data_IF_963683843401
#
_entry.id   IF_963683843401
#
_cell.length_a   1.000
_cell.length_b   1.000
_cell.length_c   1.000
_cell.angle_alpha   90.00
_cell.angle_beta   90.00
_cell.angle_gamma   90.00
#
_symmetry.space_group_name_H-M   'P 1'
#
loop_
_entity.id
_entity.type
_entity.pdbx_description
1 polymer ?
#
# COMPACT_ATOMS: atom_id res chain seq x y z
N UNK A 1 20.68 -10.01 10.84
CA UNK A 1 18.86 -9.64 10.50
C UNK A 1 18.20 -10.55 10.34
N UNK A 2 17.27 -11.33 10.76
CA UNK A 2 16.28 -12.23 10.26
C UNK A 2 15.99 -11.64 8.61
N UNK A 3 15.45 -12.23 7.66
CA UNK A 3 15.59 -11.98 6.08
C UNK A 3 13.88 -12.18 6.48
N UNK A 4 13.25 -12.56 6.98
CA UNK A 4 11.83 -12.06 7.27
C UNK A 4 11.20 -11.29 7.97
N UNK A 5 12.08 -10.41 8.75
CA UNK A 5 11.87 -9.08 9.73
C UNK A 5 11.08 -8.38 9.07
N UNK A 6 10.61 -8.23 7.57
CA UNK A 6 9.73 -7.51 7.14
C UNK A 6 8.24 -7.65 6.83
N UNK A 7 7.92 -8.89 7.44
CA UNK A 7 6.63 -9.69 7.71
C UNK A 7 6.12 -9.15 9.45
N UNK A 8 6.73 -8.79 10.12
CA UNK A 8 6.53 -8.44 11.60
C UNK A 8 6.25 -6.90 10.93
N UNK A 9 6.86 -5.97 10.60
CA UNK A 9 6.68 -4.29 10.39
C UNK A 9 5.45 -4.35 8.97
N UNK A 10 5.05 -5.49 8.19
CA UNK A 10 3.96 -5.30 7.51
C UNK A 10 2.43 -5.57 8.49
N UNK A 11 2.80 -6.75 9.27
CA UNK A 11 1.47 -7.14 10.01
C UNK A 11 1.45 -6.16 10.99
N UNK A 12 2.39 -5.36 11.53
CA UNK A 12 1.67 -4.13 12.52
C UNK A 12 1.45 -3.20 11.42
N UNK A 13 1.63 -2.71 10.36
CA UNK A 13 1.25 -1.14 9.91
C UNK A 13 -0.02 -1.66 9.22
N UNK A 14 -0.29 -2.67 8.94
CA UNK A 14 -1.66 -3.43 8.16
C UNK A 14 -2.50 -3.83 9.92
N UNK A 15 -2.48 -4.10 10.91
CA UNK A 15 -3.21 -3.91 11.97
C UNK A 15 -3.93 -1.99 11.96
N UNK A 16 -2.72 -1.28 11.84
CA UNK A 16 -2.66 0.34 12.66
C UNK A 16 -3.98 0.51 11.32
N UNK A 17 -3.84 -0.17 10.01
CA UNK A 17 -4.40 0.03 8.83
C UNK A 17 -6.02 -0.08 9.40
N UNK A 18 -6.31 -1.79 9.42
CA UNK A 18 -7.48 -1.90 10.32
C UNK A 18 -8.37 -1.20 11.50
N UNK A 19 -7.13 -0.90 12.13
CA UNK A 19 -7.76 -0.02 13.18
C UNK A 19 -8.25 1.36 12.96
N UNK A 20 -7.43 2.44 12.22
CA UNK A 20 -8.09 3.61 11.44
C UNK A 20 -9.17 3.13 10.67
N UNK A 21 -9.51 1.88 9.43
CA UNK A 21 -10.36 1.83 8.54
C UNK A 21 -11.94 1.37 9.49
N UNK A 22 -11.75 0.98 10.27
CA UNK A 22 -12.84 0.26 11.37
C UNK A 22 -13.47 1.37 12.31
N UNK A 23 -12.79 2.74 12.46
CA UNK A 23 -12.27 3.74 13.69
C UNK A 23 -13.07 5.04 12.91
N UNK A 24 -13.35 5.06 11.64
CA UNK A 24 -12.99 6.77 10.89
C UNK A 24 -14.55 6.63 10.33
N UNK A 25 -15.16 7.45 10.43
CA UNK A 25 -16.29 7.78 10.06
C UNK A 25 -16.46 8.45 9.00
N UNK A 26 -18.09 8.74 7.39
CA UNK A 26 -17.46 9.16 6.72
C UNK A 26 -17.27 10.72 6.80
N UNK A 27 -16.99 11.20 7.74
CA UNK A 27 -16.81 12.66 7.52
C UNK A 27 -15.20 13.31 7.57
N UNK A 28 -14.42 11.82 8.40
CA UNK A 28 -13.06 11.30 8.89
C UNK A 28 -12.52 11.04 7.16
N UNK A 29 -13.73 9.90 6.91
CA UNK A 29 -13.05 9.77 5.11
C UNK A 29 -12.62 10.96 4.15
N UNK A 30 -13.53 11.66 4.07
CA UNK A 30 -13.49 12.95 3.14
C UNK A 30 -12.87 13.65 3.46
N UNK A 31 -11.84 13.80 5.07
CA UNK A 31 -11.03 15.12 5.04
C UNK A 31 -9.71 15.13 4.33
N UNK A 32 -9.13 16.52 4.17
CA UNK A 32 -8.13 16.66 3.08
C UNK A 32 -7.14 16.09 4.07
N UNK A 33 -6.47 15.68 3.11
CA UNK A 33 -4.62 14.89 3.77
C UNK A 33 -4.16 16.72 3.51
N UNK A 34 -3.83 16.38 2.33
CA UNK A 34 -3.43 17.83 1.75
C UNK A 34 -4.09 18.54 0.47
N UNK A 35 -3.55 19.48 -0.22
CA UNK A 35 -4.48 19.88 -1.27
C UNK A 35 -4.68 18.89 -2.55
N UNK A 36 -4.37 17.47 -2.48
CA UNK A 36 -4.35 16.51 -3.74
C UNK A 36 -5.10 15.32 -3.28
N UNK A 37 -5.49 15.40 -2.16
CA UNK A 37 -5.53 13.91 -1.43
C UNK A 37 -6.68 14.13 -0.33
N UNK A 38 -7.44 13.30 -0.21
CA UNK A 38 -8.50 12.99 0.86
C UNK A 38 -7.62 12.00 1.64
N UNK A 39 -8.13 11.84 3.07
CA UNK A 39 -8.46 10.23 3.75
C UNK A 39 -8.24 8.81 3.09
N UNK A 40 -9.48 8.98 2.53
CA UNK A 40 -10.23 7.60 1.03
C UNK A 40 -9.11 7.46 0.45
N UNK A 41 -9.00 8.96 -0.07
CA UNK A 41 -7.98 9.07 -1.45
C UNK A 41 -6.67 8.33 -1.22
N UNK A 42 -5.93 8.81 -0.05
CA UNK A 42 -4.59 8.22 0.54
C UNK A 42 -4.58 6.81 0.66
N UNK A 43 -6.06 6.25 1.28
CA UNK A 43 -6.04 4.65 1.28
C UNK A 43 -6.04 4.39 -0.21
N UNK A 44 -6.82 4.53 -1.22
CA UNK A 44 -6.64 4.10 -2.37
C UNK A 44 -5.37 4.32 -2.80
N UNK A 45 -5.18 5.08 -2.63
CA UNK A 45 -3.12 4.79 -3.19
C UNK A 45 -2.39 3.74 -2.52
N UNK A 46 -2.67 3.33 -1.10
CA UNK A 46 -2.07 2.64 -0.87
C UNK A 46 -2.23 1.34 -1.59
N UNK A 47 -3.47 1.14 -1.77
CA UNK A 47 -4.24 0.15 -2.17
C UNK A 47 -3.90 0.08 -3.71
N UNK A 48 -3.35 0.90 -4.87
CA UNK A 48 -3.09 0.85 -6.11
C UNK A 48 -1.77 0.35 -5.57
N UNK A 49 -0.83 1.03 -5.20
CA UNK A 49 0.90 0.24 -4.90
C UNK A 49 0.25 -1.23 -4.54
N UNK A 50 0.09 -1.71 -3.86
CA UNK A 50 0.14 -3.19 -2.97
C UNK A 50 -0.73 -3.75 -4.21
N UNK A 51 -1.52 -3.52 -4.94
CA UNK A 51 -2.06 -4.18 -6.07
C UNK A 51 -0.83 -4.47 -7.31
N UNK A 52 0.37 -3.44 -7.38
CA UNK A 52 1.08 -3.80 -8.17
C UNK A 52 1.97 -4.62 -7.46
N UNK A 53 2.08 -4.98 -6.46
CA UNK A 53 3.18 -5.92 -5.56
C UNK A 53 2.36 -6.92 -5.96
N UNK A 54 1.34 -7.62 -6.13
CA UNK A 54 0.30 -8.76 -5.84
C UNK A 54 0.76 -9.00 -7.67
N UNK A 55 0.56 -8.19 -8.14
CA UNK A 55 1.03 -8.73 -10.04
C UNK A 55 2.68 -9.68 -9.94
N UNK A 56 3.62 -8.47 -9.16
CA UNK A 56 4.76 -9.22 -9.09
C UNK A 56 4.93 -9.90 -8.84
N UNK A 57 4.69 -10.80 -7.21
CA UNK A 57 4.55 -11.54 -7.15
C UNK A 57 4.01 -12.67 -7.46
N UNK A 58 2.89 -11.99 -8.70
CA UNK A 58 2.17 -13.64 -9.55
C UNK A 58 4.08 -14.13 -10.41
N UNK A 59 4.09 -13.44 -10.55
CA UNK A 59 5.52 -13.58 -11.87
C UNK A 59 6.97 -14.48 -10.77
N UNK A 60 6.98 -14.20 -9.50
CA UNK A 60 7.54 -14.78 -9.01
C UNK A 60 7.38 -16.07 -8.59
N UNK A 61 6.38 -16.46 -8.74
CA UNK A 61 4.95 -17.79 -8.38
C UNK A 61 5.42 -18.20 -9.32
N UNK A 62 5.51 -18.21 -10.64
CA UNK A 62 5.45 -18.64 -12.23
C UNK A 62 6.81 -18.86 -12.47
N UNK A 63 8.27 -18.39 -11.47
CA UNK A 63 9.65 -18.18 -11.91
C UNK A 63 9.97 -17.53 -12.92
N UNK A 64 9.25 -16.57 -13.19
CA UNK A 64 9.52 -15.60 -14.43
C UNK A 64 10.54 -14.71 -13.78
N UNK A 65 11.70 -14.20 -14.49
CA UNK A 65 12.52 -12.75 -13.59
C UNK A 65 11.79 -11.93 -14.61
N UNK A 66 12.31 -11.03 -13.58
CA UNK A 66 11.63 -9.37 -13.88
C UNK A 66 12.78 -8.79 -14.99
N UNK A 67 11.61 -8.25 -15.36
CA UNK A 67 12.81 -7.60 -16.82
C UNK A 67 12.68 -6.16 -16.35
N UNK A 68 12.85 -5.37 -17.52
CA UNK A 68 12.80 -3.86 -17.58
C UNK A 68 11.61 -3.04 -17.28
N UNK A 69 10.68 -3.47 -17.68
CA UNK A 69 8.65 -3.07 -17.67
C UNK A 69 8.57 -3.64 -16.16
N UNK A 70 9.03 -4.55 -15.53
CA UNK A 70 8.75 -4.66 -13.76
C UNK A 70 9.09 -3.36 -13.09
N UNK A 71 9.95 -2.37 -13.39
CA UNK A 71 11.07 -1.56 -13.00
C UNK A 71 9.99 -0.84 -12.33
N UNK A 72 9.92 0.26 -11.05
CA UNK A 72 9.21 1.26 -10.50
C UNK A 72 9.30 2.37 -11.38
N UNK A 73 7.68 2.34 -11.88
CA UNK A 73 7.42 3.62 -12.91
C UNK A 73 7.36 4.82 -12.10
N UNK A 74 7.56 5.63 -12.96
CA UNK A 74 7.52 7.42 -12.28
C UNK A 74 6.47 7.26 -11.43
N UNK A 75 6.43 7.68 -9.73
CA UNK A 75 5.25 7.58 -9.24
C UNK A 75 4.51 8.68 -8.93
N UNK A 76 5.09 10.32 -9.20
CA UNK A 76 4.14 11.33 -9.40
C UNK A 76 3.71 11.22 -10.75
N UNK A 77 3.94 10.60 -11.47
CA UNK A 77 3.17 10.83 -12.79
C UNK A 77 1.88 10.10 -12.65
N UNK A 78 2.30 8.52 -12.09
CA UNK A 78 0.87 7.36 -12.26
C UNK A 78 0.60 8.24 -10.77
N UNK A 79 0.38 8.75 -9.85
CA UNK A 79 -0.36 9.45 -8.72
C UNK A 79 -0.90 10.25 -9.02
N UNK A 80 -0.65 11.00 -10.05
CA UNK A 80 -1.90 12.05 -10.82
C UNK A 80 -3.08 11.54 -11.52
N UNK A 81 -2.41 10.19 -12.45
CA UNK A 81 -3.26 9.66 -12.94
C UNK A 81 -4.21 8.85 -12.54
N UNK A 82 -3.85 8.60 -11.33
CA UNK A 82 -4.55 7.05 -10.61
C UNK A 82 -5.59 8.05 -9.92
N UNK A 83 -5.14 9.10 -9.68
CA UNK A 83 -5.72 10.09 -8.34
C UNK A 83 -7.52 10.18 -8.72
N UNK A 84 -7.89 10.84 -9.89
CA UNK A 84 -9.37 10.99 -10.25
C UNK A 84 -10.12 9.84 -10.00
N UNK A 85 -9.37 8.71 -10.21
CA UNK A 85 -10.19 7.74 -10.59
C UNK A 85 -10.56 6.75 -9.15
N UNK A 86 -9.44 6.92 -8.12
CA UNK A 86 -8.99 6.75 -6.90
C UNK A 86 -10.63 7.70 -6.14
N UNK A 87 -10.53 8.78 -6.19
CA UNK A 87 -11.66 9.72 -5.59
C UNK A 87 -13.02 9.95 -6.83
N UNK A 88 -13.62 9.33 -7.37
CA UNK A 88 -14.35 8.46 -8.01
C UNK A 88 -15.09 7.30 -7.33
N UNK A 89 -14.20 6.67 -6.19
CA UNK A 89 -14.90 5.79 -5.51
C UNK A 89 -15.18 6.48 -4.00
N UNK A 90 -16.49 5.85 -3.65
CA UNK A 90 -17.15 6.11 -2.52
C UNK A 90 -16.33 5.70 -1.17
N UNK A 91 -16.28 6.43 -0.60
CA UNK A 91 -14.79 6.65 0.60
C UNK A 91 -14.67 5.41 1.09
N UNK A 92 -16.12 5.15 1.56
CA UNK A 92 -15.94 3.75 2.88
C UNK A 92 -15.55 2.50 1.76
N UNK A 93 -15.98 2.37 0.47
CA UNK A 93 -15.83 1.39 0.05
C UNK A 93 -13.99 1.51 -0.45
N UNK A 94 -13.66 2.76 -0.89
CA UNK A 94 -11.77 2.78 -0.98
C UNK A 94 -11.25 2.22 0.09
N UNK A 95 -11.46 2.59 1.19
CA UNK A 95 -10.79 2.26 2.60
C UNK A 95 -11.64 0.86 3.35
N UNK A 96 -12.00 0.10 2.67
CA UNK A 96 -12.68 -1.43 2.65
C UNK A 96 -11.45 -2.22 1.76
N UNK A 97 -11.43 -1.89 0.75
CA UNK A 97 -10.68 -2.04 -0.62
C UNK A 97 -9.07 -2.27 -0.02
N UNK A 98 -8.66 -0.68 0.72
CA UNK A 98 -7.66 -0.87 0.88
C UNK A 98 -6.67 -1.71 2.18
N UNK A 99 -7.80 -1.90 3.12
CA UNK A 99 -7.25 -3.44 4.03
C UNK A 99 -7.12 -4.59 3.06
N UNK A 100 -8.54 -4.79 2.44
CA UNK A 100 -8.08 -6.41 2.23
C UNK A 100 -7.01 -6.61 1.03
N UNK A 101 -6.53 -5.49 0.16
CA UNK A 101 -5.18 -5.67 -0.53
C UNK A 101 -4.23 -5.67 0.26
N UNK A 102 -4.33 -5.12 1.49
CA UNK A 102 -3.11 -5.07 2.25
C UNK A 102 -3.28 -6.55 2.94
N UNK A 103 -3.85 -7.31 3.10
CA UNK A 103 -4.20 -8.68 3.57
C UNK A 103 -4.03 -9.31 2.86
N UNK A 104 -4.14 -9.40 1.58
CA UNK A 104 -4.19 -10.33 0.26
C UNK A 104 -2.50 -10.07 0.58
N UNK A 105 -1.68 -8.73 0.16
CA UNK A 105 -0.61 -8.24 -0.75
C UNK A 105 0.78 -9.00 0.71
N UNK A 106 0.62 -8.51 2.17
CA UNK A 106 1.08 -9.12 2.71
C UNK A 106 1.09 -10.57 3.45
N UNK A 107 0.08 -11.28 2.62
CA UNK A 107 0.17 -12.72 2.90
C UNK A 107 1.32 -13.22 1.81
N UNK A 108 0.69 -13.05 0.27
CA UNK A 108 1.19 -13.40 -0.67
C UNK A 108 2.68 -12.66 -0.19
N UNK A 109 3.60 -11.98 -0.30
CA UNK A 109 5.33 -11.80 0.04
C UNK A 109 5.71 -12.14 1.30
N UNK A 110 4.44 -12.94 2.66
CA UNK A 110 4.95 -13.84 3.29
C UNK A 110 5.47 -15.16 2.68
N UNK A 111 4.55 -15.74 1.96
CA UNK A 111 4.94 -16.94 0.98
C UNK A 111 5.77 -16.52 0.44
N UNK A 112 6.42 -15.76 -0.53
CA UNK A 112 7.41 -15.54 -0.98
C UNK A 112 8.47 -16.34 -0.59
N UNK A 113 9.27 -17.43 -1.23
CA UNK A 113 10.77 -17.19 -1.18
C UNK A 113 11.64 -15.50 -0.94
N UNK A 114 12.82 -15.66 0.00
CA UNK A 114 13.30 -14.76 0.21
C UNK A 114 14.63 -14.46 -0.96
N UNK A 115 15.18 -15.78 -1.28
CA UNK A 115 16.12 -15.55 -2.29
C UNK A 115 15.74 -15.06 -3.73
N UNK A 116 14.02 -15.12 -4.09
CA UNK A 116 13.46 -14.87 -5.11
C UNK A 116 12.79 -13.29 -4.97
N UNK A 117 13.46 -12.94 -4.08
CA UNK A 117 12.96 -10.94 -3.78
C UNK A 117 14.04 -10.94 -3.22
N UNK A 118 14.57 -9.18 -3.20
CA UNK A 118 14.75 -8.54 -2.38
C UNK A 118 14.19 -7.90 -1.36
N UNK A 119 13.84 -8.17 -0.27
CA UNK A 119 12.85 -7.92 0.60
C UNK A 119 13.08 -6.91 1.32
N UNK A 120 14.58 -6.11 1.28
CA UNK A 120 14.33 -5.16 1.82
C UNK A 120 15.45 -3.77 0.99
N UNK A 121 15.79 -4.45 -0.29
CA UNK A 121 16.16 -3.50 -1.61
C UNK A 121 15.38 -2.63 -1.93
N UNK A 122 15.27 -1.27 -1.79
CA UNK A 122 13.64 -0.10 -2.33
C UNK A 122 14.00 -0.33 -4.04
N UNK A 123 15.28 -0.59 -4.17
CA UNK A 123 15.15 -0.48 -5.83
C UNK A 123 14.86 -2.32 -6.66
N UNK A 124 14.08 -2.98 -5.56
CA UNK A 124 13.66 -4.53 -6.10
C UNK A 124 12.28 -3.73 -6.73
N UNK A 125 12.03 -4.32 -7.90
CA UNK A 125 10.68 -4.05 -8.88
C UNK A 125 9.67 -4.55 -7.75
N UNK A 126 10.01 -5.79 -6.46
CA UNK A 126 8.71 -6.25 -5.64
C UNK A 126 9.82 -5.83 -4.06
N UNK A 127 9.07 -5.04 -4.15
CA UNK A 127 9.59 -4.02 -2.57
C UNK A 127 8.50 -4.46 -1.24
N UNK A 128 9.52 -6.06 -0.89
CA UNK A 128 8.67 -6.51 0.57
C UNK A 128 8.18 -6.06 1.36
N UNK A 129 8.82 -5.23 1.93
CA UNK A 129 8.70 -4.19 3.63
C UNK A 129 7.60 -3.39 2.84
N UNK A 130 6.15 -3.90 2.60
CA UNK A 130 4.85 -2.76 2.47
C UNK A 130 4.58 -1.93 3.72
N UNK A 131 4.82 -2.54 5.09
CA UNK A 131 4.70 -1.77 6.48
C UNK A 131 5.59 -0.14 6.04
N UNK A 132 6.27 -0.05 5.61
CA UNK A 132 6.95 1.35 5.24
C UNK A 132 6.44 2.19 4.63
N UNK A 133 5.81 1.75 3.48
CA UNK A 133 4.86 2.90 2.56
C UNK A 133 3.87 3.18 3.20
N UNK A 134 2.93 2.15 4.00
CA UNK A 134 2.04 2.16 4.41
C UNK A 134 1.89 2.92 5.89
N UNK A 135 3.23 2.54 6.76
CA UNK A 135 3.43 3.71 7.40
C UNK A 135 3.33 5.02 7.80
N UNK A 136 4.17 5.80 6.63
CA UNK A 136 4.64 7.06 5.86
C UNK A 136 2.64 7.56 5.73
N UNK A 137 2.53 7.25 4.85
CA UNK A 137 1.00 7.85 4.70
C UNK A 137 0.14 7.61 5.87
N UNK A 138 -0.35 6.71 6.40
CA UNK A 138 -0.98 6.59 7.77
C UNK A 138 -0.57 7.84 8.77
N UNK A 139 0.85 7.79 9.43
CA UNK A 139 1.43 8.91 10.13
C UNK A 139 1.01 10.61 9.52
N UNK A 140 0.65 10.74 7.87
CA UNK A 140 -0.03 11.44 7.27
C UNK A 140 -0.91 11.95 7.32
N UNK A 141 -2.02 10.82 7.33
CA UNK A 141 -3.67 10.98 7.21
C UNK A 141 -3.92 10.89 8.93
N UNK A 142 -3.15 10.48 10.06
CA UNK A 142 -3.21 10.52 11.44
C UNK A 142 -3.14 12.24 11.82
N UNK A 143 -2.25 12.97 11.16
CA UNK A 143 -1.78 14.35 11.31
C UNK A 143 -2.89 15.19 10.96
N UNK A 144 -3.28 14.77 9.41
CA UNK A 144 -4.37 15.40 9.14
C UNK A 144 -5.74 15.35 9.91
N UNK A 145 -6.13 14.03 10.19
CA UNK A 145 -7.19 14.14 11.05
C UNK A 145 -7.19 15.00 12.44
N UNK A 146 -5.79 14.87 13.20
CA UNK A 146 -5.73 15.72 14.84
C UNK A 146 -6.01 17.09 14.37
N UNK A 147 -5.52 17.34 13.14
CA UNK A 147 -5.88 18.53 12.68
C UNK A 147 -7.32 19.52 12.14
N UNK A 148 -8.26 18.74 11.87
CA UNK A 148 -9.54 19.29 11.97
C UNK A 148 -10.35 19.27 13.05
#
# INVERSE_FOLDING_TARGET
>A
MDERSYIATNDRERQRLRTLVEGLDDDALTTPVNEYWTVAGVLGHLAFWDIRVLLLADKVDRGEPFGPEDAEPEGDWLNDATRPLIHAIQPRDVAQLALRIAEQTDARVAELPPDRMSPRDPDSPLYAVRGDHRGEHLDEVEAALRAR
#
